data_IF_512533731459
#
_entry.id   IF_512533731459
#
_cell.length_a   1.000
_cell.length_b   1.000
_cell.length_c   1.000
_cell.angle_alpha   90.00
_cell.angle_beta   90.00
_cell.angle_gamma   90.00
#
_symmetry.space_group_name_H-M   'P 1'
#
loop_
_entity.id
_entity.type
_entity.pdbx_description
1 polymer ?
#
# COMPACT_ATOMS: atom_id res chain seq x y z
N UNK A 1 -21.75 1.33 9.64
CA UNK A 1 -21.42 0.62 8.67
C UNK A 1 -20.97 2.09 7.75
N UNK A 2 -20.19 3.18 8.15
CA UNK A 2 -19.55 3.50 7.33
C UNK A 2 -18.94 3.53 6.09
N UNK A 3 -19.75 5.06 5.87
CA UNK A 3 -20.14 5.69 5.02
C UNK A 3 -18.37 6.16 4.07
N UNK A 4 -17.69 6.57 5.64
CA UNK A 4 -15.93 6.92 4.95
C UNK A 4 -15.58 6.01 3.80
N UNK A 5 -15.17 5.08 4.35
CA UNK A 5 -14.70 3.73 3.39
C UNK A 5 -15.27 3.47 2.58
N UNK A 6 -16.25 3.71 2.31
CA UNK A 6 -17.25 3.29 1.06
C UNK A 6 -16.87 5.18 0.57
N UNK A 7 -16.38 5.69 0.07
CA UNK A 7 -15.64 7.29 0.34
C UNK A 7 -14.13 6.71 -0.28
N UNK A 8 -13.46 6.42 0.74
CA UNK A 8 -12.14 6.16 0.02
C UNK A 8 -12.24 4.77 -0.66
N UNK A 9 -13.13 4.13 -0.66
CA UNK A 9 -12.82 3.16 -1.94
C UNK A 9 -13.63 3.36 -3.46
N UNK A 10 -14.69 4.12 -3.45
CA UNK A 10 -14.98 4.89 -4.48
C UNK A 10 -13.90 6.01 -4.88
N UNK A 11 -13.30 6.90 -4.20
CA UNK A 11 -12.18 7.60 -4.74
C UNK A 11 -10.86 6.48 -5.06
N UNK A 12 -10.57 5.69 -4.98
CA UNK A 12 -9.59 4.87 -5.19
C UNK A 12 -9.87 4.49 -6.66
N UNK A 13 -11.37 3.80 -6.59
CA UNK A 13 -12.09 3.61 -7.78
C UNK A 13 -11.78 4.67 -9.12
N UNK A 14 -11.92 5.94 -8.56
CA UNK A 14 -12.19 7.07 -9.67
C UNK A 14 -10.56 7.50 -9.75
N UNK A 15 -9.68 7.10 -9.26
CA UNK A 15 -7.96 7.04 -9.70
C UNK A 15 -7.77 5.97 -10.55
N UNK A 16 -7.73 4.63 -10.28
CA UNK A 16 -7.63 3.71 -11.23
C UNK A 16 -8.27 3.85 -12.58
N UNK A 17 -9.46 4.49 -12.91
CA UNK A 17 -10.32 5.21 -13.89
C UNK A 17 -9.64 5.42 -14.62
N UNK A 18 -8.83 6.96 -13.52
CA UNK A 18 -8.24 7.94 -14.57
C UNK A 18 -6.90 7.65 -14.61
N UNK A 19 -6.36 6.49 -14.17
CA UNK A 19 -4.68 5.71 -14.62
C UNK A 19 -3.44 6.00 -13.50
N UNK A 20 -4.76 6.47 -12.42
CA UNK A 20 -3.36 7.18 -11.20
C UNK A 20 -3.62 5.55 -10.42
N UNK A 21 -1.71 5.28 -10.11
CA UNK A 21 -1.55 4.36 -8.91
C UNK A 21 -2.39 4.75 -7.42
N UNK A 22 -2.63 3.46 -7.64
CA UNK A 22 -3.41 3.39 -5.69
C UNK A 22 -2.73 2.20 -5.15
N UNK A 23 -2.36 3.09 -3.89
CA UNK A 23 -2.23 2.16 -2.82
C UNK A 23 -3.56 1.78 -1.89
N UNK A 24 -3.74 0.97 -1.38
CA UNK A 24 -5.00 1.01 -0.29
C UNK A 24 -4.42 -0.08 1.17
N UNK A 25 -4.28 1.03 1.92
CA UNK A 25 -4.16 0.48 3.20
C UNK A 25 -5.39 0.62 4.25
N UNK A 26 -5.19 -0.95 5.21
CA UNK A 26 -6.32 -1.15 6.03
C UNK A 26 -5.79 -1.83 7.31
N UNK A 27 -6.41 -1.25 8.13
CA UNK A 27 -5.81 -1.32 9.78
C UNK A 27 -6.72 -3.25 9.76
N UNK A 28 -5.88 -3.69 9.86
CA UNK A 28 -6.08 -5.26 10.04
C UNK A 28 -6.07 -5.69 11.86
N UNK A 29 -5.34 -4.93 12.54
CA UNK A 29 -5.32 -5.25 14.16
C UNK A 29 -4.73 -3.91 14.78
N UNK A 30 -5.19 -3.50 15.75
CA UNK A 30 -4.41 -2.53 16.94
C UNK A 30 -4.32 -3.29 18.48
N UNK A 31 -3.17 -2.95 18.58
CA UNK A 31 -2.82 -4.33 19.96
C UNK A 31 -2.87 -3.41 20.94
N UNK A 32 -3.07 -1.76 21.51
CA UNK A 32 -2.97 -0.93 22.52
C UNK A 32 -4.20 0.04 22.25
N UNK A 33 -4.74 0.31 23.92
CA UNK A 33 -5.84 1.36 24.06
C UNK A 33 -5.90 2.89 23.83
N UNK A 34 -5.46 2.24 21.82
CA UNK A 34 -5.54 3.76 21.41
C UNK A 34 -7.00 3.68 20.38
N UNK A 35 -7.65 5.03 20.36
CA UNK A 35 -8.81 4.78 19.97
C UNK A 35 -8.50 4.62 18.12
N UNK A 36 -8.60 3.92 17.83
CA UNK A 36 -8.44 3.49 15.89
C UNK A 36 -9.90 2.13 16.13
N UNK A 37 -10.71 2.68 15.34
CA UNK A 37 -11.60 1.77 14.91
C UNK A 37 -11.01 0.53 13.99
N UNK A 38 -11.08 -0.54 14.05
CA UNK A 38 -10.92 -1.84 13.03
C UNK A 38 -11.11 -1.03 11.85
N UNK A 39 -10.75 -1.65 11.23
CA UNK A 39 -11.25 -1.40 9.55
C UNK A 39 -11.35 -0.08 8.86
N UNK A 40 -11.36 0.70 9.64
CA UNK A 40 -10.31 2.29 9.23
C UNK A 40 -9.30 1.97 8.22
N UNK A 41 -9.79 2.57 6.64
CA UNK A 41 -9.13 2.83 5.83
C UNK A 41 -8.30 4.15 5.12
N UNK A 42 -7.67 3.91 4.04
CA UNK A 42 -6.60 4.74 3.73
C UNK A 42 -6.15 4.61 2.17
N UNK A 43 -6.53 5.69 1.43
CA UNK A 43 -6.25 5.36 -0.19
C UNK A 43 -5.21 6.35 -0.09
N UNK A 44 -3.84 6.28 -0.82
CA UNK A 44 -2.57 6.60 -0.74
C UNK A 44 -2.97 6.82 -2.44
N UNK A 45 -2.95 8.15 -3.06
CA UNK A 45 -2.72 8.44 -4.45
C UNK A 45 -1.41 8.19 -4.88
N UNK A 46 -0.66 7.81 -6.27
CA UNK A 46 0.38 7.75 -7.28
C UNK A 46 0.91 9.49 -7.23
N UNK A 47 -0.38 10.54 -7.36
CA UNK A 47 0.46 11.98 -7.05
C UNK A 47 0.75 12.50 -5.12
N UNK A 48 0.70 11.54 -4.62
CA UNK A 48 0.90 11.63 -2.65
C UNK A 48 -0.38 12.29 -2.25
N UNK A 49 -1.69 12.27 -2.95
CA UNK A 49 -3.08 12.34 -2.54
C UNK A 49 -3.52 11.31 -1.47
N UNK A 50 -3.81 11.93 -0.31
CA UNK A 50 -4.10 11.04 0.46
C UNK A 50 -5.73 10.54 1.24
N UNK A 51 -6.71 10.00 1.33
CA UNK A 51 -7.91 9.52 1.29
C UNK A 51 -8.76 9.07 2.20
N UNK A 52 -8.73 9.24 3.51
CA UNK A 52 -9.29 8.46 4.38
C UNK A 52 -8.15 8.94 5.85
N UNK A 53 -8.75 7.67 7.20
CA UNK A 53 -7.39 8.41 8.03
C UNK A 53 -7.11 7.10 8.62
N UNK A 54 -6.27 6.42 9.09
CA UNK A 54 -6.11 5.33 9.66
C UNK A 54 -6.16 5.44 11.76
N UNK A 55 -5.32 6.61 12.01
CA UNK A 55 -5.21 7.05 13.38
C UNK A 55 -5.68 8.35 13.40
N UNK A 56 -6.57 9.16 12.71
CA UNK A 56 -7.36 10.60 12.75
C UNK A 56 -6.03 11.63 12.39
N UNK A 57 -5.14 11.22 11.63
CA UNK A 57 -4.17 12.54 10.95
C UNK A 57 -2.63 12.75 11.38
N UNK A 58 -2.15 11.76 12.44
CA UNK A 58 -0.73 11.94 13.29
C UNK A 58 0.36 10.99 12.64
N UNK A 59 0.05 9.96 11.56
CA UNK A 59 0.82 8.89 10.88
C UNK A 59 0.65 8.80 9.81
N UNK A 60 -0.52 9.25 9.01
CA UNK A 60 -0.38 9.27 7.52
C UNK A 60 0.90 9.56 6.61
N UNK A 61 1.49 10.32 7.43
CA UNK A 61 2.76 11.00 6.48
C UNK A 61 3.96 10.08 6.64
N UNK A 62 4.02 9.36 7.66
CA UNK A 62 5.27 8.47 8.04
C UNK A 62 4.79 7.03 7.18
N UNK A 63 3.13 6.87 6.91
CA UNK A 63 3.14 5.50 6.16
C UNK A 63 3.61 5.79 5.22
N UNK A 64 3.14 6.88 4.56
CA UNK A 64 3.79 6.95 2.98
C UNK A 64 5.37 6.79 3.13
N UNK A 65 6.10 7.08 3.84
CA UNK A 65 7.54 6.80 3.75
C UNK A 65 7.84 5.52 4.03
N UNK A 66 7.08 4.65 5.14
CA UNK A 66 7.83 3.31 5.10
C UNK A 66 6.84 2.07 4.61
N UNK A 67 5.64 2.52 3.86
CA UNK A 67 5.14 1.66 2.99
C UNK A 67 5.76 1.58 1.26
N UNK A 68 5.82 0.53 1.18
CA UNK A 68 6.74 0.46 -0.13
C UNK A 68 6.02 -0.73 -1.03
N UNK A 69 5.72 -0.68 -2.61
CA UNK A 69 4.85 -1.26 -3.53
C UNK A 69 5.89 -1.43 -4.75
N UNK A 70 5.97 -2.54 -5.25
CA UNK A 70 4.94 -3.36 -4.69
C UNK A 70 5.10 -4.37 -3.61
N UNK A 71 4.20 -5.00 -3.05
CA UNK A 71 4.75 -5.89 -2.12
C UNK A 71 5.13 -7.24 -2.65
N UNK A 72 6.13 -7.42 -2.07
CA UNK A 72 7.02 -9.27 -2.18
C UNK A 72 7.89 -8.83 -2.87
N UNK A 73 8.59 -10.16 -3.11
CA UNK A 73 9.64 -10.04 -4.17
C UNK A 73 9.07 -9.96 -5.88
N UNK A 74 10.02 -9.67 -6.43
CA UNK A 74 9.30 -9.60 -8.13
C UNK A 74 9.76 -10.93 -8.87
N UNK A 75 8.59 -12.04 -8.58
CA UNK A 75 8.53 -13.00 -8.58
C UNK A 75 7.78 -13.66 -10.28
N UNK A 76 6.85 -12.34 -10.52
CA UNK A 76 6.10 -12.65 -11.99
C UNK A 76 4.75 -13.38 -11.20
N UNK A 77 4.50 -13.47 -10.10
CA UNK A 77 3.06 -14.09 -9.12
C UNK A 77 2.11 -13.71 -9.78
N UNK A 78 1.06 -14.67 -9.72
CA UNK A 78 -0.75 -14.57 -10.87
C UNK A 78 -1.31 -15.11 -9.82
N UNK A 79 -0.96 -16.73 -9.20
CA UNK A 79 -1.83 -17.22 -7.67
C UNK A 79 -0.99 -16.72 -6.79
N UNK A 80 -2.57 -16.92 -6.36
CA UNK A 80 -2.45 -16.62 -4.32
C UNK A 80 -1.24 -17.39 -4.01
N UNK A 81 -1.25 -18.22 -4.13
CA UNK A 81 0.26 -19.37 -3.38
C UNK A 81 1.51 -18.68 -3.75
N UNK A 82 1.96 -18.28 -4.92
CA UNK A 82 2.85 -17.54 -5.78
C UNK A 82 3.30 -15.95 -4.71
N UNK A 83 2.37 -15.58 -4.94
CA UNK A 83 1.85 -13.86 -3.82
C UNK A 83 2.48 -14.26 -2.45
N UNK A 84 1.95 -15.04 -1.83
CA UNK A 84 2.30 -15.56 -0.72
C UNK A 84 3.40 -15.59 -0.56
N UNK A 85 3.89 -16.77 -1.62
CA UNK A 85 5.56 -17.17 -1.51
C UNK A 85 6.35 -15.62 -1.89
N UNK A 86 5.98 -14.62 -2.72
CA UNK A 86 6.96 -13.31 -3.29
C UNK A 86 6.78 -12.52 -2.23
N UNK A 87 5.66 -12.82 -1.35
CA UNK A 87 5.64 -11.44 0.29
C UNK A 87 6.67 -11.77 1.46
N UNK A 88 6.50 -13.78 1.53
CA UNK A 88 7.54 -14.52 2.81
C UNK A 88 8.53 -14.03 2.08
N UNK A 89 9.29 -14.10 0.71
CA UNK A 89 10.66 -14.20 0.65
C UNK A 89 11.11 -12.59 0.58
N UNK A 90 10.23 -11.26 0.79
CA UNK A 90 10.55 -10.12 0.48
C UNK A 90 10.74 -10.06 2.19
N UNK A 91 10.13 -10.87 2.92
CA UNK A 91 10.01 -10.64 4.84
C UNK A 91 11.39 -11.26 4.81
N UNK A 92 11.50 -12.56 4.50
CA UNK A 92 12.69 -12.81 4.62
C UNK A 92 14.40 -12.12 4.54
N UNK A 93 14.24 -11.30 3.08
CA UNK A 93 15.13 -10.80 2.88
C UNK A 93 15.95 -9.49 3.40
N UNK A 94 14.70 -8.67 3.69
CA UNK A 94 14.68 -7.73 4.32
C UNK A 94 15.46 -8.43 5.79
N UNK A 95 14.95 -9.55 6.37
CA UNK A 95 15.61 -9.88 7.86
C UNK A 95 16.94 -10.43 7.80
N UNK A 96 17.29 -10.79 6.29
CA UNK A 96 18.91 -11.37 6.16
C UNK A 96 19.72 -9.66 5.74
N UNK A 97 18.77 -8.64 5.49
CA UNK A 97 19.77 -7.34 5.39
C UNK A 97 19.98 -7.59 3.67
N UNK A 98 19.16 -8.24 3.11
CA UNK A 98 19.14 -8.28 1.21
C UNK A 98 18.17 -6.71 1.10
N UNK A 99 19.12 -6.40 0.15
CA UNK A 99 18.32 -4.98 -0.52
C UNK A 99 17.63 -5.70 -1.87
N UNK A 100 16.54 -5.26 -2.13
CA UNK A 100 15.68 -5.70 -3.09
C UNK A 100 15.61 -4.58 -4.24
N UNK A 101 16.16 -5.11 -5.15
CA UNK A 101 16.04 -3.96 -6.41
C UNK A 101 14.34 -3.89 -7.07
N UNK A 102 13.62 -3.14 -6.73
CA UNK A 102 12.44 -2.16 -7.17
C UNK A 102 11.99 -2.10 -6.05
N UNK A 103 12.89 -1.77 -5.11
CA UNK A 103 11.97 -1.12 -3.70
C UNK A 103 11.50 -0.08 -3.73
N UNK A 104 10.77 1.12 -4.12
CA UNK A 104 10.53 2.00 -3.88
C UNK A 104 9.28 2.61 -3.03
N UNK A 105 9.75 3.61 -1.93
CA UNK A 105 8.29 4.20 -1.29
C UNK A 105 7.57 4.31 -1.76
N UNK A 106 6.00 4.20 -1.36
CA UNK A 106 4.86 4.94 -2.20
C UNK A 106 4.86 6.38 -2.83
N UNK A 107 5.48 6.92 -1.80
CA UNK A 107 5.81 8.62 -2.51
C UNK A 107 6.84 8.89 -3.63
N UNK A 108 7.64 7.92 -3.83
CA UNK A 108 8.77 7.66 -5.12
C UNK A 108 7.77 6.71 -6.42
N UNK A 109 6.87 6.33 -6.10
CA UNK A 109 6.08 5.57 -7.23
C UNK A 109 5.28 6.80 -7.80
N UNK A 110 5.19 7.79 -7.73
CA UNK A 110 4.04 8.83 -7.44
C UNK A 110 4.35 9.20 -8.76
N UNK A 111 5.76 9.10 -9.65
CA UNK A 111 6.00 10.31 -10.78
C UNK A 111 6.96 9.01 -12.21
N UNK A 112 6.85 7.91 -11.33
CA UNK A 112 7.46 7.16 -12.74
C UNK A 112 5.94 6.37 -13.77
N UNK A 113 5.99 6.78 -14.36
CA UNK A 113 5.26 5.79 -15.57
C UNK A 113 5.53 4.82 -15.81
N UNK A 114 6.60 4.35 -15.58
CA UNK A 114 7.21 2.86 -15.36
C UNK A 114 6.54 2.48 -14.38
N UNK A 115 5.29 1.60 -14.88
CA UNK A 115 4.84 0.29 -15.03
C UNK A 115 5.66 -0.72 -14.26
N UNK A 116 5.61 -0.32 -12.71
CA UNK A 116 6.72 -1.88 -12.06
C UNK A 116 6.90 -2.86 -12.76
N UNK A 117 8.27 -3.13 -13.63
CA UNK A 117 8.07 -4.20 -14.83
C UNK A 117 7.77 -5.53 -14.37
N UNK A 118 7.01 -5.75 -12.82
CA UNK A 118 6.37 -7.15 -13.22
C UNK A 118 4.70 -6.80 -13.57
N UNK A 119 4.23 -5.98 -13.79
CA UNK A 119 3.17 -5.54 -14.64
C UNK A 119 2.95 -5.90 -16.01
N UNK A 120 4.28 -5.77 -16.53
CA UNK A 120 4.12 -6.30 -18.50
C UNK A 120 4.63 -7.77 -18.39
#
# INVERSE_FOLDING_TARGET
>A
MDSVNVEVLRCAANWIEAGIAVTLATVLKTWFSLPCVPAAQLAISGDGRLVGSVSGGCIEDDLIECLHSPVGLPLGSKTPPEIALAIMADITARRNGVELICRSPVAACAGSSAICPVLA
#
